data_IF_596515011796
#
_entry.id   IF_596515011796
#
_cell.length_a   1.000
_cell.length_b   1.000
_cell.length_c   1.000
_cell.angle_alpha   90.00
_cell.angle_beta   90.00
_cell.angle_gamma   90.00
#
_symmetry.space_group_name_H-M   'P 1'
#
loop_
_entity.id
_entity.type
_entity.pdbx_description
1 polymer ?
#
# COMPACT_ATOMS: atom_id res chain seq x y z
N UNK A 1 -38.22 30.72 68.01
CA UNK A 1 -37.72 29.36 68.54
C UNK A 1 -36.17 29.22 68.27
N UNK A 2 -35.64 28.66 69.09
CA UNK A 2 -34.80 28.54 69.89
C UNK A 2 -33.07 28.74 69.36
N UNK A 3 -32.25 28.51 69.37
CA UNK A 3 -30.91 28.50 69.10
C UNK A 3 -30.61 26.94 69.69
N UNK A 4 -29.27 26.05 69.70
CA UNK A 4 -28.11 26.72 69.10
C UNK A 4 -27.54 25.81 68.23
N UNK A 5 -25.94 26.49 67.87
CA UNK A 5 -24.91 26.75 68.30
C UNK A 5 -23.89 25.46 69.12
N UNK A 6 -22.83 25.00 68.50
CA UNK A 6 -21.29 23.92 68.72
C UNK A 6 -21.32 22.73 68.31
N UNK A 7 -19.99 22.99 67.27
CA UNK A 7 -18.52 22.54 67.94
C UNK A 7 -18.64 21.06 67.78
N UNK A 8 -17.08 20.85 67.19
CA UNK A 8 -16.13 19.89 67.28
C UNK A 8 -16.36 18.56 67.99
N UNK A 9 -16.21 17.48 67.27
CA UNK A 9 -15.47 15.88 67.88
C UNK A 9 -14.94 15.35 66.93
N UNK A 10 -13.91 15.30 66.87
CA UNK A 10 -12.89 13.62 66.84
C UNK A 10 -12.19 13.53 68.00
N UNK A 11 -11.72 12.27 68.26
CA UNK A 11 -11.60 11.11 67.36
C UNK A 11 -12.45 9.63 67.92
N UNK A 12 -12.06 8.63 67.75
CA UNK A 12 -10.77 7.42 67.81
C UNK A 12 -11.46 5.90 67.24
N UNK A 13 -10.72 5.81 66.33
CA UNK A 13 -10.06 3.92 65.98
C UNK A 13 -11.59 3.07 65.87
N UNK A 14 -12.13 2.54 64.90
CA UNK A 14 -11.26 1.14 64.51
C UNK A 14 -11.13 0.52 63.42
N UNK A 15 -10.08 0.25 62.77
CA UNK A 15 -9.64 -0.60 62.01
C UNK A 15 -10.62 -1.41 60.69
N UNK A 16 -9.93 -1.40 59.77
CA UNK A 16 -10.47 -2.25 58.48
C UNK A 16 -9.31 -2.24 57.58
N UNK A 17 -9.05 -2.99 57.40
CA UNK A 17 -7.77 -3.52 56.48
C UNK A 17 -7.41 -3.29 55.65
N UNK A 18 -6.78 -2.60 54.71
CA UNK A 18 -6.07 -2.18 53.58
C UNK A 18 -5.59 -3.41 53.03
N UNK A 19 -5.75 -3.83 51.93
CA UNK A 19 -5.05 -4.88 51.09
C UNK A 19 -4.37 -4.12 50.14
N UNK A 20 -2.88 -4.69 50.44
CA UNK A 20 -1.51 -4.25 49.61
C UNK A 20 -1.73 -4.86 48.08
N UNK A 21 -1.70 -3.64 47.65
CA UNK A 21 -1.26 -4.79 46.29
C UNK A 21 0.00 -4.67 46.01
N UNK A 22 0.32 -6.12 45.54
CA UNK A 22 2.04 -6.25 45.40
C UNK A 22 2.57 -5.33 44.29
N UNK A 23 3.56 -4.22 44.75
CA UNK A 23 4.58 -3.57 43.82
C UNK A 23 4.88 -4.64 42.78
N UNK A 24 4.32 -4.69 41.48
CA UNK A 24 5.19 -5.34 40.68
C UNK A 24 5.90 -4.06 39.73
N UNK A 25 6.68 -4.53 39.88
CA UNK A 25 8.10 -3.67 39.05
C UNK A 25 7.80 -4.09 37.70
N UNK A 26 7.41 -3.01 37.02
CA UNK A 26 7.38 -3.42 35.99
C UNK A 26 8.60 -3.04 34.87
N UNK A 27 9.29 -3.84 34.58
CA UNK A 27 10.42 -4.62 33.55
C UNK A 27 9.79 -4.03 32.48
N UNK A 28 10.12 -3.23 31.59
CA UNK A 28 9.71 -2.41 30.44
C UNK A 28 10.65 -3.45 29.04
N UNK A 29 9.71 -4.49 28.48
CA UNK A 29 10.13 -5.29 27.55
C UNK A 29 10.67 -4.65 26.70
N UNK A 30 12.28 -5.78 26.60
CA UNK A 30 13.11 -5.49 25.84
C UNK A 30 12.62 -4.60 24.55
N UNK A 31 13.06 -3.46 23.75
CA UNK A 31 12.40 -3.06 22.53
C UNK A 31 12.43 -4.23 21.44
N UNK A 32 11.41 -4.33 20.74
CA UNK A 32 10.94 -5.40 19.96
C UNK A 32 11.19 -4.88 19.05
N UNK A 33 12.68 -5.61 18.53
CA UNK A 33 13.35 -5.39 17.22
C UNK A 33 12.41 -5.38 16.06
N UNK A 34 12.66 -3.34 15.14
CA UNK A 34 11.94 -3.16 14.31
C UNK A 34 12.47 -4.26 13.19
N UNK A 35 11.61 -4.79 12.12
CA UNK A 35 11.38 -5.59 10.98
C UNK A 35 12.72 -5.28 9.85
N UNK A 36 13.51 -3.98 10.54
CA UNK A 36 14.87 -3.23 9.74
C UNK A 36 16.22 -4.20 10.26
N UNK A 37 15.88 -4.57 11.25
CA UNK A 37 17.10 -5.56 12.00
C UNK A 37 17.50 -6.82 11.78
N UNK A 38 16.29 -7.07 11.75
CA UNK A 38 15.80 -9.29 11.69
C UNK A 38 16.38 -9.14 10.11
N UNK A 39 15.98 -8.54 9.35
CA UNK A 39 16.42 -8.75 7.63
C UNK A 39 18.15 -8.10 7.61
N UNK A 40 18.70 -7.49 8.40
CA UNK A 40 20.35 -7.01 8.50
C UNK A 40 21.36 -8.01 9.11
N UNK A 41 20.81 -8.62 9.85
CA UNK A 41 21.85 -9.62 10.91
C UNK A 41 21.84 -11.13 9.60
N UNK A 42 21.41 -11.34 8.51
CA UNK A 42 21.26 -12.70 8.19
C UNK A 42 21.18 -12.57 6.72
N UNK A 43 21.77 -12.06 5.86
CA UNK A 43 21.83 -12.43 4.39
C UNK A 43 20.87 -13.89 3.98
N UNK A 44 19.60 -14.02 4.41
CA UNK A 44 19.22 -15.86 4.49
C UNK A 44 17.69 -14.93 4.13
N UNK A 45 16.97 -16.63 2.64
CA UNK A 45 16.26 -16.98 2.75
C UNK A 45 15.41 -17.33 3.59
N UNK A 46 14.04 -16.88 3.21
CA UNK A 46 12.22 -16.98 3.83
C UNK A 46 12.21 -18.47 4.14
N UNK A 47 12.16 -18.86 5.19
CA UNK A 47 12.38 -19.98 5.67
C UNK A 47 10.47 -19.39 6.59
N UNK A 48 9.45 -20.35 6.42
CA UNK A 48 8.56 -19.75 7.18
C UNK A 48 8.79 -21.14 8.36
N UNK A 49 8.72 -20.85 9.80
CA UNK A 49 7.67 -22.13 10.24
C UNK A 49 7.32 -21.48 11.62
N UNK A 50 5.66 -21.91 11.30
CA UNK A 50 4.92 -21.38 12.23
C UNK A 50 4.82 -23.55 12.90
N UNK A 51 4.90 -23.22 13.73
CA UNK A 51 4.74 -24.47 14.59
C UNK A 51 3.66 -24.39 15.37
N UNK A 52 2.66 -25.23 14.73
CA UNK A 52 1.23 -25.45 15.71
C UNK A 52 1.54 -26.78 15.88
N UNK A 53 1.13 -27.41 16.73
CA UNK A 53 0.98 -28.95 17.01
C UNK A 53 0.01 -29.62 16.52
N UNK A 54 -0.07 -30.08 15.44
CA UNK A 54 -0.99 -31.48 15.29
C UNK A 54 -2.50 -31.26 14.49
N UNK A 55 -2.07 -30.80 13.25
CA UNK A 55 -2.55 -32.03 12.60
C UNK A 55 -2.16 -32.04 11.00
N UNK A 56 -1.69 -33.17 10.42
CA UNK A 56 -1.36 -33.28 8.56
C UNK A 56 -0.75 -31.70 8.40
N UNK A 57 0.85 -32.12 8.34
CA UNK A 57 1.99 -31.06 8.34
C UNK A 57 1.88 -30.67 6.97
N UNK A 58 1.41 -29.14 6.86
CA UNK A 58 1.76 -28.37 5.34
C UNK A 58 3.22 -28.29 5.27
N UNK A 59 3.53 -29.13 4.00
CA UNK A 59 5.14 -28.82 3.32
C UNK A 59 5.08 -27.82 3.46
N UNK A 60 6.49 -27.54 4.14
CA UNK A 60 7.50 -26.39 4.28
C UNK A 60 7.58 -25.77 3.19
N UNK A 61 7.23 -24.57 2.52
CA UNK A 61 7.39 -24.30 1.23
C UNK A 61 8.41 -23.31 1.61
N UNK A 62 9.86 -23.67 0.75
CA UNK A 62 10.70 -22.53 0.78
C UNK A 62 11.04 -21.74 0.00
N UNK A 63 11.06 -20.40 -0.04
CA UNK A 63 11.03 -19.57 -1.02
C UNK A 63 12.48 -18.78 -1.16
N UNK A 64 13.30 -18.32 -2.27
CA UNK A 64 14.63 -18.11 -2.19
C UNK A 64 13.92 -16.66 -2.69
N UNK A 65 14.64 -15.56 -1.52
CA UNK A 65 14.06 -14.25 -1.83
C UNK A 65 14.70 -12.85 -1.65
N UNK A 66 15.07 -12.34 -2.18
CA UNK A 66 15.93 -10.70 -1.79
C UNK A 66 15.02 -9.58 -1.55
N UNK A 67 15.30 -8.78 -0.54
CA UNK A 67 14.57 -7.88 0.02
C UNK A 67 15.36 -6.78 -0.07
N UNK A 68 14.46 -5.50 -0.81
CA UNK A 68 15.27 -4.63 -0.84
C UNK A 68 14.02 -3.35 0.08
N UNK A 69 14.93 -1.79 0.72
CA UNK A 69 14.01 -1.11 1.17
C UNK A 69 14.30 0.10 0.17
N UNK A 70 12.93 0.55 -0.51
CA UNK A 70 13.09 1.94 -0.91
C UNK A 70 12.10 2.97 -0.26
N UNK A 71 13.13 3.29 0.40
CA UNK A 71 12.99 5.03 1.31
C UNK A 71 12.80 3.94 2.64
N UNK A 72 12.26 5.06 3.71
CA UNK A 72 11.55 4.46 5.24
C UNK A 72 10.73 3.77 5.44
N UNK A 73 9.56 3.44 4.36
CA UNK A 73 8.24 2.95 4.51
C UNK A 73 7.74 1.46 3.60
N UNK A 74 8.79 1.75 2.23
CA UNK A 74 8.73 0.28 1.48
C UNK A 74 9.53 -0.69 1.87
N UNK A 75 9.44 -1.80 1.53
CA UNK A 75 10.15 -2.90 1.30
C UNK A 75 9.45 -3.59 -0.03
N UNK A 76 10.55 -3.85 -0.86
CA UNK A 76 10.31 -4.90 -1.74
C UNK A 76 10.92 -6.27 -1.51
N UNK A 77 9.97 -7.48 -1.93
CA UNK A 77 10.16 -8.53 -1.75
C UNK A 77 10.81 -8.92 -3.65
N UNK A 78 11.22 -9.69 -4.13
CA UNK A 78 11.67 -10.70 -5.32
C UNK A 78 11.34 -11.81 -4.94
N UNK A 79 10.96 -12.46 -5.08
CA UNK A 79 10.40 -14.33 -4.60
C UNK A 79 10.49 -15.10 -5.76
N UNK A 80 11.61 -15.95 -5.43
CA UNK A 80 11.83 -17.09 -6.76
C UNK A 80 11.14 -18.26 -6.92
N UNK A 81 10.10 -18.23 -7.36
CA UNK A 81 8.95 -19.57 -7.12
C UNK A 81 9.58 -20.76 -8.39
N UNK A 82 9.69 -21.71 -7.65
CA UNK A 82 10.17 -23.17 -8.30
C UNK A 82 9.31 -23.51 -9.12
N UNK A 83 7.73 -23.63 -9.19
CA UNK A 83 6.78 -24.37 -10.12
C UNK A 83 5.97 -23.41 -10.61
N UNK A 84 5.26 -23.35 -11.69
CA UNK A 84 4.62 -22.91 -12.09
C UNK A 84 2.86 -22.67 -11.41
N UNK A 85 2.74 -23.84 -10.72
CA UNK A 85 1.35 -23.69 -9.81
C UNK A 85 1.89 -22.83 -8.75
N UNK A 86 2.49 -22.72 -7.65
CA UNK A 86 3.12 -21.90 -6.59
C UNK A 86 3.40 -20.29 -7.15
N UNK A 87 4.08 -20.08 -8.79
CA UNK A 87 3.64 -18.90 -9.24
C UNK A 87 1.94 -18.47 -9.45
N UNK A 88 0.90 -19.42 -10.04
CA UNK A 88 -0.08 -18.79 -9.99
C UNK A 88 -0.81 -18.85 -8.74
N UNK A 89 -0.50 -19.37 -7.93
CA UNK A 89 -0.88 -19.38 -6.71
C UNK A 89 -0.47 -18.00 -5.86
N UNK A 90 0.57 -17.56 -6.12
CA UNK A 90 1.41 -16.37 -5.56
C UNK A 90 0.64 -15.30 -6.44
N UNK A 91 0.14 -15.33 -7.64
CA UNK A 91 -0.59 -14.33 -8.21
C UNK A 91 -2.12 -14.56 -7.87
N UNK A 92 -2.55 -15.03 -7.60
CA UNK A 92 -3.85 -14.89 -7.46
C UNK A 92 -4.51 -14.86 -5.67
N UNK A 93 -3.69 -15.80 -5.00
CA UNK A 93 -4.29 -15.85 -3.42
C UNK A 93 -3.18 -14.76 -3.01
N UNK A 94 -1.84 -14.73 -3.60
CA UNK A 94 -0.55 -13.97 -2.93
C UNK A 94 0.03 -15.31 -1.94
N UNK A 95 1.00 -14.56 -1.20
CA UNK A 95 2.06 -15.05 -0.39
C UNK A 95 1.75 -14.99 0.91
N UNK A 96 1.29 -16.11 1.46
CA UNK A 96 0.74 -15.76 2.83
C UNK A 96 1.47 -15.75 4.28
N UNK A 97 2.34 -14.30 4.34
CA UNK A 97 3.58 -13.97 5.34
C UNK A 97 3.25 -14.24 7.18
N UNK A 98 2.43 -13.57 7.22
CA UNK A 98 1.62 -13.98 8.74
C UNK A 98 0.26 -13.96 8.81
N UNK A 99 -0.66 -14.61 9.94
CA UNK A 99 -2.28 -14.52 10.09
C UNK A 99 -2.83 -13.44 9.32
N UNK A 100 -1.56 -12.05 9.28
CA UNK A 100 -2.78 -10.93 9.44
C UNK A 100 -1.98 -10.45 7.93
N UNK A 101 -1.03 -10.55 7.42
CA UNK A 101 -0.50 -10.11 6.10
C UNK A 101 -0.46 -11.16 4.81
N UNK A 102 -1.19 -11.06 4.06
CA UNK A 102 -0.86 -11.71 2.43
C UNK A 102 -0.02 -10.52 1.66
N UNK A 103 1.01 -11.18 1.60
CA UNK A 103 1.80 -10.26 0.28
C UNK A 103 1.13 -10.81 -1.31
N UNK A 104 0.44 -9.80 -1.69
CA UNK A 104 -0.01 -9.84 -3.37
C UNK A 104 1.31 -10.19 -4.25
N UNK A 105 1.81 -11.06 -5.21
CA UNK A 105 2.52 -11.21 -6.26
C UNK A 105 2.77 -10.60 -7.10
N UNK A 106 3.81 -9.67 -7.94
CA UNK A 106 3.25 -9.30 -9.08
C UNK A 106 4.55 -9.64 -10.47
N UNK A 107 4.34 -10.32 -11.56
CA UNK A 107 4.96 -10.71 -12.51
C UNK A 107 6.30 -9.72 -12.50
N UNK A 108 7.33 -10.05 -12.16
CA UNK A 108 8.77 -9.31 -12.31
C UNK A 108 8.42 -8.89 -13.80
N UNK A 109 8.60 -7.34 -14.16
CA UNK A 109 8.95 -6.45 -15.47
C UNK A 109 9.70 -7.02 -16.38
N UNK A 110 9.89 -7.31 -17.41
CA UNK A 110 11.08 -6.91 -18.61
C UNK A 110 11.85 -6.49 -18.08
N UNK A 111 13.03 -7.00 -18.54
CA UNK A 111 14.33 -6.19 -18.17
C UNK A 111 14.68 -5.26 -18.91
N UNK A 112 13.67 -5.00 -20.11
CA UNK A 112 13.84 -3.89 -21.31
C UNK A 112 12.34 -3.05 -20.70
N UNK A 113 11.62 -3.44 -19.77
CA UNK A 113 10.48 -2.27 -19.48
C UNK A 113 10.75 -1.11 -19.69
N UNK A 114 9.95 -0.17 -20.06
CA UNK A 114 10.18 1.15 -19.79
C UNK A 114 8.96 2.07 -19.45
N UNK A 115 9.05 2.09 -17.88
CA UNK A 115 8.07 2.57 -17.00
C UNK A 115 7.37 3.43 -17.61
N UNK A 116 6.35 4.15 -17.70
CA UNK A 116 5.94 5.89 -17.32
C UNK A 116 5.58 5.72 -16.12
N UNK A 117 5.42 6.95 -15.29
CA UNK A 117 4.41 7.01 -14.63
C UNK A 117 3.60 8.37 -14.84
N UNK A 118 2.23 8.27 -14.70
CA UNK A 118 1.57 9.70 -14.77
C UNK A 118 0.88 10.02 -13.85
N UNK A 119 0.76 10.98 -13.42
CA UNK A 119 -0.64 11.68 -12.95
C UNK A 119 -1.39 12.11 -13.54
N UNK A 120 -2.70 11.95 -13.00
CA UNK A 120 -3.98 11.93 -13.70
C UNK A 120 -5.09 13.20 -12.69
N UNK A 121 -5.83 13.51 -13.55
CA UNK A 121 -6.64 14.92 -13.56
C UNK A 121 -7.96 15.02 -14.10
N UNK A 122 -8.79 15.65 -13.37
CA UNK A 122 -10.39 15.95 -14.35
C UNK A 122 -10.64 14.24 -14.63
N UNK A 123 -10.98 13.69 -13.34
CA UNK A 123 -11.11 12.08 -13.91
C UNK A 123 -12.47 12.32 -13.44
N UNK A 124 -13.83 11.72 -14.21
CA UNK A 124 -14.94 11.80 -14.15
C UNK A 124 -15.56 10.94 -12.62
N UNK A 125 -16.47 11.69 -12.15
CA UNK A 125 -17.01 11.50 -11.03
C UNK A 125 -18.08 9.99 -11.13
N UNK A 126 -17.51 8.75 -11.08
CA UNK A 126 -17.97 7.30 -11.15
C UNK A 126 -17.69 6.66 -9.91
N UNK A 127 -17.90 5.58 -9.83
CA UNK A 127 -17.83 4.57 -9.01
C UNK A 127 -16.51 3.98 -8.99
N UNK A 128 -15.27 3.84 -7.85
CA UNK A 128 -14.42 3.45 -8.55
C UNK A 128 -13.66 2.18 -9.05
N UNK A 129 -14.76 0.90 -9.05
CA UNK A 129 -14.59 0.17 -10.11
C UNK A 129 -15.05 0.65 -11.43
N UNK A 130 -15.90 1.14 -11.62
CA UNK A 130 -16.00 1.88 -13.01
C UNK A 130 -14.83 2.97 -13.64
N UNK A 131 -14.46 3.66 -12.42
CA UNK A 131 -12.84 4.55 -12.98
C UNK A 131 -11.93 3.75 -13.05
N UNK A 132 -11.41 2.63 -12.32
CA UNK A 132 -10.60 1.51 -12.46
C UNK A 132 -10.72 1.06 -14.12
N UNK A 133 -11.54 0.38 -14.28
CA UNK A 133 -12.36 0.24 -15.84
C UNK A 133 -11.93 0.54 -16.63
N UNK A 134 -12.40 2.10 -16.35
CA UNK A 134 -12.08 3.57 -17.80
C UNK A 134 -10.53 3.81 -17.75
N UNK A 135 -10.40 4.08 -16.97
CA UNK A 135 -8.62 4.29 -16.59
C UNK A 135 -8.05 2.97 -17.43
N UNK A 136 -7.93 2.60 -17.44
CA UNK A 136 -7.44 0.91 -17.93
C UNK A 136 -7.68 0.87 -19.17
N UNK A 137 -8.78 0.78 -19.81
CA UNK A 137 -9.36 1.03 -21.28
C UNK A 137 -8.97 2.43 -21.59
N UNK A 138 -8.84 3.51 -21.24
CA UNK A 138 -8.68 4.98 -21.90
C UNK A 138 -6.87 4.64 -21.88
N UNK A 139 -6.17 4.40 -21.06
CA UNK A 139 -4.44 4.41 -21.03
C UNK A 139 -4.09 3.23 -22.03
N UNK A 140 -4.80 2.26 -21.79
CA UNK A 140 -4.07 0.76 -22.71
C UNK A 140 -3.75 1.54 -24.14
N UNK A 141 -3.78 2.22 -24.80
CA UNK A 141 -3.75 2.66 -25.88
C UNK A 141 -2.11 3.33 -26.07
N UNK A 142 -1.73 3.49 -24.60
CA UNK A 142 -0.84 4.85 -24.56
C UNK A 142 0.50 3.56 -24.00
N UNK A 143 -0.10 2.49 -22.99
CA UNK A 143 1.23 1.60 -22.47
C UNK A 143 0.25 0.51 -22.07
N UNK A 144 0.83 -0.68 -21.52
CA UNK A 144 0.19 -1.43 -20.69
C UNK A 144 0.36 -1.22 -19.11
N UNK A 145 -1.01 -1.52 -18.94
CA UNK A 145 -1.25 -0.87 -17.59
C UNK A 145 -0.71 -1.52 -16.48
N UNK A 146 -0.26 -1.12 -15.76
CA UNK A 146 0.47 -1.94 -14.75
C UNK A 146 0.22 -1.71 -13.50
N UNK A 147 -0.67 -0.76 -13.09
CA UNK A 147 -1.02 -0.22 -11.96
C UNK A 147 -1.72 1.02 -11.88
N UNK A 148 -3.04 1.51 -11.42
CA UNK A 148 -3.99 2.50 -11.84
C UNK A 148 -4.36 3.13 -10.12
N UNK A 149 -4.70 3.87 -10.00
CA UNK A 149 -5.43 4.53 -8.70
C UNK A 149 -5.98 5.41 -8.72
N UNK A 150 -6.91 5.68 -7.64
CA UNK A 150 -7.34 7.14 -7.18
C UNK A 150 -6.67 8.13 -5.98
N UNK A 151 -6.57 8.93 -6.26
CA UNK A 151 -6.26 9.52 -4.84
C UNK A 151 -7.29 10.29 -4.07
N UNK A 152 -7.77 9.71 -2.58
CA UNK A 152 -8.63 10.19 -1.67
C UNK A 152 -8.17 11.35 -0.90
N UNK A 153 -8.79 11.83 -0.40
CA UNK A 153 -8.34 12.86 0.98
C UNK A 153 -8.20 12.17 2.21
N UNK A 154 -7.26 12.39 2.70
CA UNK A 154 -6.90 11.30 3.77
C UNK A 154 -7.24 11.60 4.90
N UNK A 155 -7.94 12.50 5.51
CA UNK A 155 -9.30 12.68 6.70
C UNK A 155 -10.87 12.40 5.86
N UNK A 156 -11.03 12.61 4.72
CA UNK A 156 -12.18 12.70 5.00
C UNK A 156 -12.44 10.79 3.75
N UNK A 157 -11.79 11.07 3.90
CA UNK A 157 -11.36 9.55 2.02
C UNK A 157 -12.51 10.36 1.05
N UNK A 158 -12.74 11.30 0.91
CA UNK A 158 -13.50 11.70 -0.29
C UNK A 158 -12.67 11.53 -1.59
N UNK A 159 -12.98 11.20 -2.58
CA UNK A 159 -12.47 11.44 -3.86
C UNK A 159 -12.05 12.90 -4.41
N UNK A 160 -10.64 13.03 -5.05
CA UNK A 160 -10.31 14.52 -5.27
C UNK A 160 -9.94 14.39 -6.99
N UNK A 161 -10.80 13.58 -8.09
CA UNK A 161 -11.17 13.93 -9.09
C UNK A 161 -9.58 13.65 -10.03
N UNK A 162 -8.81 13.10 -9.17
CA UNK A 162 -7.71 12.55 -9.73
C UNK A 162 -6.77 11.52 -8.89
N UNK A 163 -5.63 11.04 -9.87
CA UNK A 163 -5.17 9.49 -9.78
C UNK A 163 -3.46 9.52 -9.98
N UNK A 164 -3.24 8.38 -10.36
CA UNK A 164 -2.20 7.92 -11.05
C UNK A 164 -2.18 6.36 -11.97
N UNK A 165 -1.36 6.53 -12.80
CA UNK A 165 -1.32 5.24 -13.41
C UNK A 165 0.49 4.94 -13.65
N UNK A 166 0.39 3.54 -13.44
CA UNK A 166 1.66 3.12 -14.27
C UNK A 166 1.72 2.58 -15.56
N UNK A 167 2.60 2.65 -16.41
CA UNK A 167 2.46 2.09 -17.91
C UNK A 167 3.70 1.61 -18.12
N UNK A 168 3.86 0.54 -18.38
CA UNK A 168 5.40 0.00 -19.50
C UNK A 168 4.57 0.05 -20.99
N UNK A 169 5.79 0.97 -21.27
CA UNK A 169 5.40 1.65 -23.00
C UNK A 169 7.02 1.31 -23.75
N UNK A 170 7.13 -0.06 -23.31
CA UNK A 170 8.12 -0.48 -24.28
C UNK A 170 7.25 -1.41 -25.48
N UNK A 171 7.82 -0.91 -26.59
CA UNK A 171 7.37 -1.48 -27.56
C UNK A 171 7.47 -2.76 -27.77
N UNK A 172 6.38 -3.67 -28.33
CA UNK A 172 6.76 -4.83 -28.57
C UNK A 172 6.56 -5.39 -30.25
N UNK A 173 7.16 -6.46 -31.19
CA UNK A 173 6.64 -6.46 -32.17
C UNK A 173 5.03 -6.23 -32.63
N UNK A 174 4.15 -7.02 -32.17
CA UNK A 174 3.06 -6.89 -32.05
C UNK A 174 2.17 -6.16 -31.49
N UNK A 175 2.44 -4.81 -30.94
CA UNK A 175 1.83 -3.89 -29.74
C UNK A 175 2.75 -2.77 -29.61
N UNK A 176 2.40 -1.88 -30.69
CA UNK A 176 2.27 -0.18 -30.76
C UNK A 176 1.63 -0.02 -29.79
N UNK A 177 2.08 1.29 -29.26
CA UNK A 177 1.46 2.34 -28.40
C UNK A 177 1.30 3.80 -28.96
N UNK A 178 0.01 4.32 -28.57
CA UNK A 178 0.23 5.74 -29.37
C UNK A 178 1.11 6.24 -28.32
N UNK A 179 1.62 7.88 -28.78
CA UNK A 179 2.71 8.77 -27.64
C UNK A 179 1.56 9.13 -26.63
N UNK A 180 1.83 9.10 -25.77
CA UNK A 180 1.43 9.86 -24.36
C UNK A 180 0.97 11.63 -24.63
N UNK A 181 0.27 11.79 -24.23
CA UNK A 181 -0.03 13.55 -24.43
C UNK A 181 -0.73 13.70 -23.14
N UNK A 182 -0.95 15.54 -22.72
CA UNK A 182 -1.09 16.18 -22.04
C UNK A 182 -2.82 15.89 -21.64
N UNK A 183 -3.69 15.40 -23.34
CA UNK A 183 -4.61 15.72 -23.32
C UNK A 183 -5.45 14.50 -23.47
N UNK A 184 -5.67 13.73 -23.04
CA UNK A 184 -6.45 11.62 -23.07
C UNK A 184 -8.10 11.81 -23.19
N UNK A 185 -8.31 11.35 -24.05
CA UNK A 185 -9.83 11.04 -24.45
C UNK A 185 -10.32 10.10 -23.34
N UNK A 186 -11.05 10.01 -22.73
CA UNK A 186 -11.82 9.16 -21.73
C UNK A 186 -12.28 8.02 -22.53
N UNK A 187 -11.86 6.80 -22.29
CA UNK A 187 -12.52 6.09 -23.07
C UNK A 187 -12.54 6.18 -24.88
N UNK A 188 -11.50 6.75 -25.49
CA UNK A 188 -11.69 7.38 -26.72
C UNK A 188 -12.76 8.45 -27.07
N UNK A 189 -13.25 9.09 -26.51
CA UNK A 189 -14.26 10.24 -26.35
C UNK A 189 -13.25 11.62 -26.20
N UNK A 190 -13.29 12.17 -28.04
CA UNK A 190 -12.26 13.44 -27.91
C UNK A 190 -13.19 14.35 -27.25
N UNK A 191 -14.28 14.83 -26.57
CA UNK A 191 -15.21 15.20 -26.19
C UNK A 191 -15.11 15.43 -24.63
N UNK A 192 -14.46 14.22 -23.77
CA UNK A 192 -14.55 14.34 -22.62
C UNK A 192 -13.10 13.59 -22.43
N UNK A 193 -12.37 14.70 -21.78
CA UNK A 193 -10.83 14.49 -21.97
C UNK A 193 -10.54 14.60 -20.47
N UNK A 194 -9.31 13.61 -19.80
CA UNK A 194 -8.93 13.42 -18.69
C UNK A 194 -7.19 14.33 -19.02
N UNK A 195 -6.29 14.74 -17.75
CA UNK A 195 -5.50 15.17 -18.08
C UNK A 195 -4.00 14.14 -17.33
N UNK A 196 -3.16 14.11 -18.58
CA UNK A 196 -2.13 13.59 -17.63
C UNK A 196 -1.08 14.18 -17.62
N UNK A 197 0.01 14.24 -16.74
CA UNK A 197 1.15 14.46 -16.33
C UNK A 197 2.21 13.73 -15.99
N UNK A 198 3.53 13.56 -16.81
CA UNK A 198 4.58 12.71 -17.06
C UNK A 198 5.70 13.24 -17.04
N UNK A 199 6.62 12.30 -16.82
CA UNK A 199 8.41 12.99 -16.88
C UNK A 199 8.48 13.27 -18.47
N UNK A 200 9.51 13.84 -18.74
CA UNK A 200 9.76 14.41 -19.74
C UNK A 200 8.77 15.18 -21.13
N UNK A 201 7.14 15.03 -20.33
CA UNK A 201 6.36 15.52 -20.94
C UNK A 201 7.24 17.49 -21.61
N UNK A 202 6.19 17.67 -22.71
CA UNK A 202 6.44 18.92 -23.33
C UNK A 202 5.84 19.88 -22.12
N UNK A 203 6.27 21.47 -22.00
CA UNK A 203 6.05 22.34 -21.14
C UNK A 203 4.31 22.88 -21.40
N UNK A 204 2.96 22.38 -20.76
CA UNK A 204 2.05 22.98 -20.90
C UNK A 204 1.91 23.63 -19.53
N UNK A 205 0.78 25.07 -20.08
CA UNK A 205 0.02 25.93 -19.28
C UNK A 205 -1.03 25.08 -18.04
N UNK A 206 -1.07 25.36 -16.99
CA UNK A 206 -2.09 25.28 -16.09
C UNK A 206 -3.27 25.87 -15.93
N UNK A 207 -3.15 26.58 -16.82
CA UNK A 207 -4.96 27.13 -16.54
C UNK A 207 -5.65 26.95 -17.94
N UNK A 208 -4.95 26.58 -19.11
CA UNK A 208 -5.82 26.50 -20.52
C UNK A 208 -5.18 25.02 -21.23
N UNK A 209 -4.39 24.38 -20.56
CA UNK A 209 -4.04 22.64 -20.55
C UNK A 209 -3.30 23.14 -22.00
N UNK A 210 -2.58 24.05 -22.63
CA UNK A 210 -2.46 23.87 -24.30
C UNK A 210 -0.56 24.00 -24.22
N UNK A 211 -0.11 23.71 -24.96
CA UNK A 211 1.25 23.53 -24.82
C UNK A 211 1.43 25.15 -25.71
N UNK A 212 3.38 25.40 -24.93
CA UNK A 212 3.87 26.88 -25.84
C UNK A 212 3.99 27.92 -24.46
N UNK A 213 3.27 28.07 -23.52
CA UNK A 213 3.33 28.65 -22.68
C UNK A 213 3.20 28.10 -21.28
N UNK A 214 3.29 28.78 -20.23
CA UNK A 214 3.32 28.16 -18.45
C UNK A 214 2.32 28.98 -18.02
#
# INVERSE_FOLDING_TARGET
>A
MALPNNQLETPVHETGTAIQIPSTTFVSPAPVLTWARVVQAERVSLVHAHRQNNEKEPKAVTYYSRVWRVGRKRVHLEVNLKTEEEREHALMQGIQFSSTITIRAAIALDKNAKIQKVRLSNLPLLDQDELEIGLRETLGSYGETLDVGINRDPQTKAYMGNGFAVLDIQERPNKKYKKLDHHVPWRGDPDDLIYASFDQMPLYCSHCHEAGHA
#
